data_IF_262319077893
#
_entry.id   IF_262319077893
#
_cell.length_a   1.000
_cell.length_b   1.000
_cell.length_c   1.000
_cell.angle_alpha   90.00
_cell.angle_beta   90.00
_cell.angle_gamma   90.00
#
_symmetry.space_group_name_H-M   'P 1'
#
loop_
_entity.id
_entity.type
_entity.pdbx_description
1 polymer ?
#
# COMPACT_ATOMS: atom_id res chain seq x y z
N UNK A 1 19.38 -30.08 -64.63
CA UNK A 1 20.03 -28.99 -63.25
C UNK A 1 18.69 -29.26 -62.26
N UNK A 2 18.94 -29.86 -61.21
CA UNK A 2 18.33 -29.32 -59.82
C UNK A 2 17.31 -29.48 -60.17
N UNK A 3 16.22 -30.75 -59.02
CA UNK A 3 15.14 -30.79 -58.19
C UNK A 3 14.98 -30.06 -56.98
N UNK A 4 14.01 -29.32 -56.68
CA UNK A 4 13.89 -29.60 -55.03
C UNK A 4 13.92 -28.42 -54.13
N UNK A 5 13.17 -27.61 -53.79
CA UNK A 5 13.31 -27.31 -52.68
C UNK A 5 11.67 -27.25 -51.95
N UNK A 6 12.08 -27.90 -50.14
CA UNK A 6 10.45 -27.76 -49.70
C UNK A 6 9.42 -27.27 -49.29
N UNK A 7 8.41 -27.29 -49.19
CA UNK A 7 7.37 -26.74 -48.59
C UNK A 7 7.70 -27.11 -46.74
N UNK A 8 8.07 -26.72 -46.09
CA UNK A 8 8.10 -26.85 -44.64
C UNK A 8 6.68 -26.07 -43.57
N UNK A 9 6.16 -26.55 -42.75
CA UNK A 9 4.78 -26.51 -42.65
C UNK A 9 4.72 -24.62 -42.02
N UNK A 10 3.77 -24.52 -42.48
CA UNK A 10 3.19 -22.90 -41.88
C UNK A 10 2.88 -22.96 -40.81
N UNK A 11 3.63 -22.20 -39.48
CA UNK A 11 3.18 -21.88 -37.92
C UNK A 11 2.20 -20.71 -38.08
N UNK A 12 0.79 -21.55 -37.99
CA UNK A 12 0.50 -20.31 -37.72
C UNK A 12 0.62 -19.60 -36.50
N UNK A 13 0.77 -18.43 -36.44
CA UNK A 13 1.19 -17.49 -35.29
C UNK A 13 -0.12 -17.54 -35.12
N UNK A 14 -1.01 -17.75 -33.74
CA UNK A 14 -1.98 -16.79 -32.83
C UNK A 14 -1.48 -15.86 -31.76
N UNK A 15 -2.53 -14.47 -32.54
CA UNK A 15 -2.30 -13.73 -32.03
C UNK A 15 -2.58 -13.23 -30.50
N UNK A 16 -2.01 -13.61 -29.58
CA UNK A 16 -2.71 -13.17 -28.00
C UNK A 16 -1.76 -12.96 -27.17
N UNK A 17 -1.04 -11.18 -27.65
CA UNK A 17 -1.24 -10.71 -26.63
C UNK A 17 -1.84 -8.80 -27.17
N UNK A 18 -2.85 -9.03 -26.69
CA UNK A 18 -3.61 -7.61 -25.96
C UNK A 18 -2.86 -6.98 -24.98
N UNK A 19 -2.57 -5.70 -24.94
CA UNK A 19 -2.10 -4.93 -24.35
C UNK A 19 -3.20 -4.09 -23.92
N UNK A 20 -3.23 -4.36 -22.58
CA UNK A 20 -4.94 -3.72 -21.72
C UNK A 20 -3.93 -2.98 -21.12
N UNK A 21 -3.94 -1.20 -21.68
CA UNK A 21 -3.56 0.08 -21.39
C UNK A 21 -5.00 -0.25 -19.82
N UNK A 22 -4.95 0.27 -18.67
CA UNK A 22 -6.24 0.70 -17.90
C UNK A 22 -6.39 2.35 -18.67
N UNK A 23 -7.75 2.30 -18.77
CA UNK A 23 -8.39 3.15 -19.20
C UNK A 23 -7.83 4.83 -18.48
N UNK A 24 -7.93 5.77 -18.70
CA UNK A 24 -7.74 6.84 -18.14
C UNK A 24 -9.43 8.12 -17.71
N UNK A 25 -9.50 7.81 -16.83
CA UNK A 25 -10.59 8.60 -16.70
C UNK A 25 -10.80 10.58 -16.90
N UNK A 26 -11.50 10.80 -17.32
CA UNK A 26 -11.78 12.48 -17.78
C UNK A 26 -12.20 13.29 -16.74
N UNK A 27 -11.09 14.07 -16.53
CA UNK A 27 -11.90 14.85 -15.32
C UNK A 27 -11.57 16.78 -16.17
N UNK A 28 -12.36 16.83 -15.70
CA UNK A 28 -12.97 18.26 -16.59
C UNK A 28 -13.11 18.91 -15.55
N UNK A 29 -12.00 20.18 -16.00
CA UNK A 29 -11.79 21.36 -15.07
C UNK A 29 -11.87 22.85 -15.85
N UNK A 30 -12.78 23.65 -15.47
CA UNK A 30 -12.98 24.53 -15.70
C UNK A 30 -12.00 25.72 -15.43
N UNK A 31 -11.49 27.36 -15.94
CA UNK A 31 -10.37 28.17 -16.04
C UNK A 31 -10.82 28.76 -14.91
N UNK A 32 -9.02 29.12 -14.16
CA UNK A 32 -9.41 29.96 -13.32
C UNK A 32 -7.80 30.84 -13.67
N UNK A 33 -8.37 31.88 -13.35
CA UNK A 33 -7.70 32.99 -13.85
C UNK A 33 -6.65 33.52 -13.05
N UNK A 34 -5.59 34.15 -13.97
CA UNK A 34 -3.64 34.59 -13.44
C UNK A 34 -3.71 35.65 -12.82
N UNK A 35 -3.18 35.52 -11.76
CA UNK A 35 -3.10 36.63 -10.81
C UNK A 35 -1.38 36.73 -10.65
N UNK A 36 -1.05 37.83 -10.91
CA UNK A 36 0.75 38.52 -10.96
C UNK A 36 0.88 38.83 -9.59
N UNK A 37 2.20 38.59 -8.99
CA UNK A 37 2.94 39.26 -8.19
C UNK A 37 3.68 40.46 -8.48
N UNK A 38 4.12 42.00 -8.08
CA UNK A 38 5.79 41.68 -7.87
C UNK A 38 5.95 42.34 -6.24
N UNK A 39 6.85 42.15 -5.81
CA UNK A 39 8.03 42.03 -4.93
C UNK A 39 7.61 43.75 -4.23
N UNK A 40 8.56 43.70 -3.18
CA UNK A 40 9.36 44.51 -2.66
C UNK A 40 9.85 44.42 -0.97
N UNK A 41 11.53 43.83 -0.97
CA UNK A 41 12.06 44.13 0.37
C UNK A 41 12.93 45.18 0.53
N UNK A 42 12.41 45.15 2.03
CA UNK A 42 13.78 46.43 2.76
C UNK A 42 14.21 46.17 4.24
N UNK A 43 14.81 46.28 5.08
CA UNK A 43 16.00 45.09 5.64
C UNK A 43 15.37 45.61 7.40
N UNK A 44 15.78 44.73 8.53
CA UNK A 44 15.49 45.12 9.85
C UNK A 44 16.32 45.76 10.71
N UNK A 45 15.73 46.59 11.22
CA UNK A 45 16.41 47.72 12.03
C UNK A 45 16.96 46.89 13.05
N UNK A 46 18.36 47.15 13.95
CA UNK A 46 19.22 46.55 14.77
C UNK A 46 18.56 47.51 16.44
N UNK A 47 18.81 46.23 17.49
CA UNK A 47 18.38 47.04 18.97
C UNK A 47 19.27 45.69 19.65
N UNK A 48 20.55 46.46 20.43
CA UNK A 48 21.41 46.36 21.74
C UNK A 48 21.19 44.75 22.13
N UNK A 49 22.12 44.60 22.13
CA UNK A 49 22.71 42.96 22.69
C UNK A 49 23.78 44.06 23.68
N UNK A 50 23.70 43.57 25.29
CA UNK A 50 25.03 43.99 26.42
C UNK A 50 25.95 42.78 26.01
N UNK A 51 26.83 43.10 25.98
CA UNK A 51 28.56 42.21 25.91
C UNK A 51 28.12 41.73 27.64
N UNK A 52 28.47 40.45 27.87
CA UNK A 52 29.74 39.66 28.67
C UNK A 52 28.46 37.92 28.89
N UNK A 53 29.11 36.93 28.17
CA UNK A 53 28.89 36.08 28.52
C UNK A 53 29.80 34.87 27.61
N UNK A 54 30.87 34.52 27.83
CA UNK A 54 31.38 33.47 27.16
C UNK A 54 31.98 31.71 27.75
N UNK A 55 31.13 31.23 26.90
CA UNK A 55 30.86 29.87 27.68
C UNK A 55 31.97 29.21 27.71
N UNK A 56 32.33 28.36 29.53
CA UNK A 56 32.77 27.64 29.47
C UNK A 56 32.15 26.88 31.32
N UNK A 57 32.09 25.76 30.67
CA UNK A 57 32.20 24.33 31.41
C UNK A 57 30.55 23.63 32.34
N UNK A 58 29.86 23.14 31.77
CA UNK A 58 28.99 21.96 32.51
C UNK A 58 28.20 22.27 33.80
N UNK A 59 27.30 23.32 34.26
CA UNK A 59 26.09 22.92 35.15
C UNK A 59 25.25 22.50 34.64
N UNK A 60 25.08 21.17 35.22
CA UNK A 60 23.90 20.35 34.81
C UNK A 60 23.20 20.53 36.59
N UNK A 61 21.78 20.83 36.54
CA UNK A 61 21.35 20.85 38.46
C UNK A 61 21.43 19.40 38.54
N UNK A 62 22.32 19.48 39.95
CA UNK A 62 21.82 18.45 41.00
C UNK A 62 20.66 18.18 41.69
N UNK A 63 20.21 16.67 40.55
CA UNK A 63 18.96 16.31 40.91
C UNK A 63 19.21 15.56 42.28
N UNK A 64 18.79 16.24 43.88
CA UNK A 64 19.15 15.20 45.28
C UNK A 64 18.08 14.30 45.05
N UNK A 65 18.38 13.20 45.28
CA UNK A 65 17.21 12.26 45.74
C UNK A 65 16.68 12.00 46.47
N UNK A 66 15.17 13.44 46.80
CA UNK A 66 14.38 13.67 48.19
C UNK A 66 13.75 14.62 47.76
N UNK A 67 13.50 15.43 46.44
CA UNK A 67 12.95 16.87 46.05
C UNK A 67 11.76 16.34 44.81
N UNK A 68 11.85 14.66 44.54
CA UNK A 68 10.73 14.58 44.06
C UNK A 68 9.41 14.23 44.91
N UNK A 69 8.44 15.46 44.36
CA UNK A 69 6.79 15.12 44.65
C UNK A 69 5.94 14.12 44.60
N UNK A 70 6.30 12.97 45.33
CA UNK A 70 5.46 11.72 45.34
C UNK A 70 4.18 12.17 45.02
N UNK A 71 3.44 12.50 43.64
CA UNK A 71 1.88 11.74 43.51
C UNK A 71 1.36 10.77 43.87
N UNK A 72 1.20 10.53 44.77
CA UNK A 72 -0.35 9.08 44.89
C UNK A 72 -1.14 9.37 44.19
N UNK A 73 -0.46 8.47 42.69
CA UNK A 73 -2.03 8.33 41.86
C UNK A 73 -2.88 6.80 43.09
N UNK A 74 -4.12 7.72 43.06
CA UNK A 74 -4.72 6.61 43.60
C UNK A 74 -5.85 5.34 42.41
N UNK A 75 -5.01 4.43 42.08
CA UNK A 75 -5.73 3.40 41.17
C UNK A 75 -6.88 3.63 41.30
N UNK A 76 -8.27 3.63 40.77
CA UNK A 76 -9.72 3.72 40.86
C UNK A 76 -9.91 3.21 39.18
N UNK A 77 -9.84 2.12 39.40
CA UNK A 77 -10.88 0.86 38.54
C UNK A 77 -10.37 1.55 37.13
N UNK A 78 -9.26 1.27 36.53
CA UNK A 78 -8.97 0.87 35.16
C UNK A 78 -10.27 -0.94 35.31
N UNK A 79 -10.95 -1.12 34.24
CA UNK A 79 -11.19 -2.88 34.55
C UNK A 79 -9.77 -3.89 33.77
N UNK A 80 -9.99 -4.51 34.58
CA UNK A 80 -8.12 -5.47 34.32
C UNK A 80 -8.44 -5.93 33.40
N UNK A 81 -8.15 -6.04 32.22
CA UNK A 81 -7.94 -6.34 30.96
C UNK A 81 -7.70 -8.29 30.78
N UNK A 82 -8.52 -8.92 30.93
CA UNK A 82 -8.09 -10.46 31.28
C UNK A 82 -7.10 -10.50 30.54
N UNK A 83 -6.11 -11.45 30.87
CA UNK A 83 -5.16 -12.32 29.71
C UNK A 83 -5.66 -12.70 29.32
N UNK A 84 -6.12 -12.26 27.92
CA UNK A 84 -6.34 -12.87 26.29
C UNK A 84 -5.56 -14.21 26.12
N UNK A 85 -5.55 -15.38 26.51
CA UNK A 85 -4.53 -16.18 26.57
C UNK A 85 -4.14 -16.43 24.79
N UNK A 86 -3.19 -15.74 23.93
CA UNK A 86 -3.26 -16.08 22.83
C UNK A 86 -3.00 -14.70 22.04
N UNK A 87 -2.46 -14.54 20.86
CA UNK A 87 -2.74 -13.32 20.04
C UNK A 87 -3.99 -12.77 19.55
N UNK A 88 -4.68 -11.34 19.86
CA UNK A 88 -5.40 -10.96 19.54
C UNK A 88 -5.94 -11.57 18.58
N UNK A 89 -7.13 -10.71 17.64
CA UNK A 89 -7.86 -11.20 16.61
C UNK A 89 -6.77 -10.39 15.25
N UNK A 90 -7.33 -10.83 13.99
CA UNK A 90 -6.28 -10.95 12.82
C UNK A 90 -7.16 -10.21 12.07
N UNK A 91 -6.85 -9.34 11.52
CA UNK A 91 -8.04 -8.10 10.54
C UNK A 91 -7.13 -7.96 9.49
N UNK A 92 -7.66 -8.27 8.32
CA UNK A 92 -6.97 -7.51 6.98
C UNK A 92 -7.74 -6.64 6.12
N UNK A 93 -7.21 -5.66 5.51
CA UNK A 93 -7.21 -4.27 4.51
C UNK A 93 -7.24 -4.80 3.46
N UNK A 94 -8.25 -4.72 2.34
CA UNK A 94 -7.86 -4.47 1.08
C UNK A 94 -7.44 -2.99 0.89
N UNK A 95 -7.37 -2.77 -0.59
CA UNK A 95 -6.85 -1.63 -1.07
C UNK A 95 -7.54 -0.28 -1.28
N UNK A 96 -7.28 0.66 -0.66
CA UNK A 96 -7.74 1.83 -0.04
C UNK A 96 -7.99 2.92 -1.16
N UNK A 97 -6.81 2.81 -1.81
CA UNK A 97 -6.80 4.05 -3.03
C UNK A 97 -7.13 5.39 -2.07
N UNK A 98 -6.50 6.13 -1.43
CA UNK A 98 -7.14 7.53 -1.19
C UNK A 98 -8.11 7.43 -0.69
N UNK A 99 -9.10 7.07 -1.05
CA UNK A 99 -10.63 6.89 0.24
C UNK A 99 -10.64 6.78 1.03
N UNK A 100 -10.36 7.86 1.85
CA UNK A 100 -10.10 7.64 3.64
C UNK A 100 -11.29 7.88 4.11
N UNK A 101 -12.20 8.72 3.83
CA UNK A 101 -13.56 8.56 4.71
C UNK A 101 -14.36 6.73 4.53
N UNK A 102 -14.15 6.26 3.00
CA UNK A 102 -14.56 4.93 3.06
C UNK A 102 -13.30 3.74 4.16
N UNK A 103 -12.00 4.14 4.03
CA UNK A 103 -11.38 3.55 5.13
C UNK A 103 -11.92 3.80 6.98
N UNK A 104 -11.84 4.87 7.39
CA UNK A 104 -12.14 5.35 8.51
C UNK A 104 -14.02 4.85 8.75
N UNK A 105 -14.66 4.91 7.84
CA UNK A 105 -16.11 4.11 7.89
C UNK A 105 -15.98 2.08 7.87
N UNK A 106 -15.29 1.75 7.02
CA UNK A 106 -15.13 0.53 7.47
C UNK A 106 -14.45 -0.20 8.25
N UNK A 107 -13.32 0.27 9.38
CA UNK A 107 -12.34 0.33 10.35
C UNK A 107 -13.35 0.64 11.33
N UNK A 108 -14.41 1.60 11.63
CA UNK A 108 -15.24 1.72 12.86
C UNK A 108 -16.73 0.64 12.89
N UNK A 109 -16.93 -0.09 11.60
CA UNK A 109 -17.69 -0.84 11.54
C UNK A 109 -17.19 -2.30 12.11
N UNK A 110 -15.67 -2.41 11.88
CA UNK A 110 -15.53 -3.72 12.34
C UNK A 110 -15.00 -3.12 13.63
N UNK A 111 -14.95 -1.98 14.37
CA UNK A 111 -14.97 -1.82 15.99
C UNK A 111 -13.36 -1.53 15.99
N UNK A 112 -12.67 -1.50 15.02
CA UNK A 112 -10.90 -1.36 14.94
C UNK A 112 -10.74 0.34 15.52
N UNK A 113 -11.16 1.02 15.36
CA UNK A 113 -11.23 2.84 15.86
C UNK A 113 -12.39 2.96 15.90
N UNK A 114 -12.39 4.13 17.36
CA UNK A 114 -13.62 4.55 17.65
C UNK A 114 -13.97 6.12 16.89
N UNK A 115 -15.29 6.53 17.33
CA UNK A 115 -15.96 7.58 16.90
C UNK A 115 -15.07 8.63 16.25
N UNK A 116 -13.97 8.86 17.70
CA UNK A 116 -12.32 9.61 16.91
C UNK A 116 -11.87 9.69 15.97
N UNK A 117 -11.42 8.34 15.68
CA UNK A 117 -10.71 7.57 14.84
C UNK A 117 -9.57 7.07 15.23
N UNK A 118 -9.67 6.96 16.73
CA UNK A 118 -8.49 6.53 17.53
C UNK A 118 -8.56 4.80 17.79
N UNK A 119 -6.97 4.17 17.81
CA UNK A 119 -7.37 2.85 18.01
C UNK A 119 -8.11 2.22 19.44
N UNK A 120 -8.94 1.48 19.47
CA UNK A 120 -9.72 0.95 20.30
C UNK A 120 -10.67 -0.79 20.44
N UNK A 121 -9.24 -1.44 19.36
CA UNK A 121 -9.24 -2.91 19.72
C UNK A 121 -8.36 -3.39 20.09
N UNK A 122 -7.76 -3.20 21.40
CA UNK A 122 -6.73 -3.48 22.06
C UNK A 122 -5.87 -4.59 21.33
N UNK A 123 -5.51 -5.38 21.75
CA UNK A 123 -4.71 -6.57 21.26
C UNK A 123 -5.06 -7.00 19.56
N UNK A 124 -5.86 -6.68 19.25
CA UNK A 124 -6.21 -6.48 17.99
C UNK A 124 -5.07 -6.57 16.70
N UNK A 125 -4.75 -7.52 16.00
CA UNK A 125 -3.64 -7.20 14.64
C UNK A 125 -4.46 -6.71 13.42
N UNK A 126 -3.51 -5.56 12.70
CA UNK A 126 -4.11 -5.50 11.80
C UNK A 126 -3.26 -5.04 10.47
N UNK A 127 -3.38 -5.82 9.31
CA UNK A 127 -2.74 -5.85 8.06
C UNK A 127 -3.50 -4.55 6.62
N UNK A 128 -2.76 -4.18 6.47
CA UNK A 128 -3.14 -3.39 5.39
C UNK A 128 -2.06 -4.16 3.84
N UNK A 129 -2.84 -4.93 2.91
CA UNK A 129 -2.55 -5.08 1.66
C UNK A 129 -2.03 -4.38 0.84
N UNK A 130 -1.12 -2.48 0.74
CA UNK A 130 -1.09 -1.93 0.25
C UNK A 130 -1.85 -0.90 -0.61
N UNK A 131 -1.18 -0.38 -1.24
CA UNK A 131 -2.19 0.31 -2.23
C UNK A 131 -2.84 1.54 -1.92
N UNK A 132 -2.23 2.30 -0.96
CA UNK A 132 -2.72 3.54 -0.46
C UNK A 132 -3.31 4.69 -0.70
N UNK A 133 -2.90 4.60 -1.91
CA UNK A 133 -2.92 6.33 -2.47
C UNK A 133 -3.06 6.09 -3.96
N UNK A 134 -3.41 7.50 -4.81
CA UNK A 134 -3.70 7.23 -5.71
C UNK A 134 -5.35 7.12 -6.17
N UNK A 135 -6.11 7.78 -7.71
CA UNK A 135 -7.42 7.88 -7.12
C UNK A 135 -8.01 8.05 -6.19
N UNK A 136 -8.46 7.98 -5.29
CA UNK A 136 -9.23 8.79 -4.47
C UNK A 136 -8.89 10.08 -3.72
N UNK A 137 -9.61 10.90 -3.38
CA UNK A 137 -9.20 12.24 -2.68
C UNK A 137 -8.08 12.80 -1.83
N UNK A 138 -7.55 11.53 -1.04
CA UNK A 138 -6.68 11.84 -0.10
C UNK A 138 -5.44 11.16 0.64
N UNK A 139 -5.08 10.31 -0.39
CA UNK A 139 -3.82 9.16 -0.12
C UNK A 139 -2.82 9.60 0.87
N UNK A 140 -2.36 11.16 1.50
CA UNK A 140 -1.78 11.06 2.09
C UNK A 140 -2.33 10.85 3.52
N UNK A 141 -3.65 11.32 3.52
CA UNK A 141 -4.44 11.33 5.01
C UNK A 141 -4.29 9.71 5.19
N UNK A 142 -5.11 9.03 4.30
CA UNK A 142 -4.86 7.45 4.49
C UNK A 142 -3.24 7.11 5.00
N UNK A 143 -2.13 7.65 4.55
CA UNK A 143 -0.45 7.28 5.44
C UNK A 143 -0.72 7.61 6.75
N UNK A 144 -1.02 9.03 7.01
CA UNK A 144 -1.10 9.92 8.28
C UNK A 144 -1.73 8.71 8.98
N UNK A 145 -3.13 8.01 8.89
CA UNK A 145 -3.93 7.21 9.44
C UNK A 145 -3.09 6.03 9.62
N UNK A 146 -2.90 5.48 8.46
CA UNK A 146 -2.29 3.68 9.21
C UNK A 146 -0.79 4.32 10.11
N UNK A 147 -0.71 5.21 9.51
CA UNK A 147 0.97 5.38 10.65
C UNK A 147 0.66 5.76 12.02
N UNK A 148 -0.11 6.48 12.19
CA UNK A 148 -0.72 6.69 13.56
C UNK A 148 -1.67 5.53 13.94
N UNK A 149 -2.02 4.73 13.74
CA UNK A 149 -2.96 3.39 14.36
C UNK A 149 -1.55 2.39 14.30
N UNK A 150 -0.53 2.10 13.60
CA UNK A 150 0.60 1.32 13.93
C UNK A 150 1.43 1.84 15.08
N UNK A 151 1.19 3.23 15.85
CA UNK A 151 1.96 3.74 16.96
C UNK A 151 0.46 2.82 17.99
N UNK A 152 -0.48 3.35 17.94
CA UNK A 152 -1.70 3.41 18.94
C UNK A 152 -2.19 1.48 19.29
N UNK A 153 -1.82 1.24 17.88
CA UNK A 153 -2.48 -0.08 18.16
C UNK A 153 -0.65 -1.36 19.22
N UNK A 154 0.48 -0.46 19.27
CA UNK A 154 1.37 -0.99 19.67
C UNK A 154 0.94 -0.70 20.94
N UNK A 155 0.76 0.54 20.90
CA UNK A 155 0.61 1.10 22.85
C UNK A 155 -0.37 0.04 23.62
N UNK A 156 -1.40 0.06 22.76
CA UNK A 156 -2.03 -1.09 22.70
C UNK A 156 -2.03 -2.72 23.23
N UNK A 157 -1.21 -3.22 22.90
CA UNK A 157 -0.49 -4.15 22.96
C UNK A 157 -0.82 -5.51 21.60
N UNK A 158 -1.68 -4.40 20.97
CA UNK A 158 -1.34 -5.14 18.85
C UNK A 158 -0.86 -4.40 18.09
N UNK A 159 -0.90 -4.43 17.11
CA UNK A 159 -0.12 -4.38 15.98
C UNK A 159 -1.18 -3.61 14.88
N UNK A 160 -1.09 -2.81 14.28
CA UNK A 160 -1.18 -2.25 12.94
C UNK A 160 -0.10 -2.68 11.77
N UNK A 161 -0.10 -2.93 10.97
CA UNK A 161 1.46 -3.05 9.91
C UNK A 161 0.48 -3.27 8.28
N UNK A 162 1.53 -3.32 7.16
CA UNK A 162 1.41 -2.95 6.05
C UNK A 162 2.35 -3.35 4.80
N UNK A 163 1.65 -3.83 4.29
CA UNK A 163 2.64 -4.32 2.67
C UNK A 163 2.69 -3.19 1.65
N UNK A 164 3.83 -3.30 1.17
CA UNK A 164 4.18 -2.32 -0.11
C UNK A 164 3.29 -3.07 -1.44
N UNK A 165 2.39 -1.72 -1.80
CA UNK A 165 1.89 -1.83 -3.30
C UNK A 165 2.55 -1.55 -4.32
N UNK A 166 1.72 -1.62 -5.64
CA UNK A 166 2.66 -1.01 -6.26
C UNK A 166 2.11 0.20 -6.60
N UNK A 167 1.74 0.67 -5.95
CA UNK A 167 1.19 2.66 -5.91
C UNK A 167 1.91 2.80 -4.93
N UNK A 168 2.83 2.66 -3.90
CA UNK A 168 3.82 2.98 -3.11
C UNK A 168 5.10 3.15 -3.93
N UNK A 169 4.62 1.92 -4.50
CA UNK A 169 6.46 2.09 -5.51
C UNK A 169 6.35 3.21 -6.61
N UNK A 170 5.10 3.86 -7.00
CA UNK A 170 5.01 4.26 -8.42
C UNK A 170 4.96 6.00 -7.62
N UNK A 171 4.26 6.16 -6.52
CA UNK A 171 4.28 7.58 -5.56
C UNK A 171 5.96 7.33 -5.14
N UNK A 172 6.74 6.78 -4.91
CA UNK A 172 8.13 6.91 -4.18
C UNK A 172 8.91 6.99 -5.43
N UNK A 173 8.82 6.39 -6.48
CA UNK A 173 9.85 6.46 -7.92
C UNK A 173 9.28 7.81 -8.68
N UNK A 174 7.76 8.49 -8.51
CA UNK A 174 7.37 9.83 -8.80
C UNK A 174 7.91 10.81 -8.41
N UNK A 175 8.15 10.61 -6.75
CA UNK A 175 9.37 11.92 -6.19
C UNK A 175 10.74 11.49 -6.56
N UNK A 176 11.08 10.77 -6.60
CA UNK A 176 12.53 10.18 -6.46
C UNK A 176 13.46 10.25 -8.02
N UNK A 177 12.53 10.02 -9.01
CA UNK A 177 12.99 9.79 -10.30
C UNK A 177 12.26 11.05 -11.48
N UNK A 178 10.98 11.55 -11.14
CA UNK A 178 10.23 12.76 -11.64
C UNK A 178 9.98 11.89 -12.97
N UNK A 179 10.61 12.63 -13.97
CA UNK A 179 10.66 12.61 -15.64
C UNK A 179 12.07 12.00 -16.06
N UNK A 180 12.69 10.99 -15.36
CA UNK A 180 14.24 10.53 -15.91
C UNK A 180 13.25 9.68 -16.39
N UNK A 181 13.89 9.18 -17.76
CA UNK A 181 13.88 7.95 -19.14
C UNK A 181 14.02 6.62 -17.87
N UNK A 182 12.86 5.64 -17.92
CA UNK A 182 13.29 4.08 -18.09
C UNK A 182 13.06 3.75 -19.57
N UNK A 183 13.44 2.26 -19.37
CA UNK A 183 13.73 1.20 -20.37
C UNK A 183 11.91 0.64 -20.05
N UNK A 184 10.88 0.59 -20.77
CA UNK A 184 9.54 -0.06 -20.75
C UNK A 184 9.57 -0.90 -21.82
N UNK A 185 8.66 -2.37 -21.57
CA UNK A 185 8.70 -2.78 -22.87
C UNK A 185 7.45 -2.47 -23.80
N UNK A 186 7.22 -1.19 -23.89
CA UNK A 186 6.69 -0.51 -24.61
C UNK A 186 7.22 0.89 -25.21
N UNK A 187 8.62 1.04 -25.04
CA UNK A 187 9.29 1.80 -25.42
C UNK A 187 9.72 3.12 -24.15
N UNK A 188 10.15 4.15 -24.04
CA UNK A 188 10.58 4.95 -23.06
C UNK A 188 9.73 5.69 -22.25
N UNK A 189 9.36 5.22 -20.66
CA UNK A 189 8.53 6.15 -20.02
C UNK A 189 8.98 6.68 -18.73
N UNK A 190 8.56 7.64 -17.95
CA UNK A 190 8.42 8.31 -16.50
C UNK A 190 7.53 7.85 -15.42
N UNK A 191 8.32 7.82 -14.46
CA UNK A 191 7.25 7.46 -13.11
C UNK A 191 6.60 8.94 -13.10
N UNK A 192 6.53 10.23 -12.98
CA UNK A 192 5.73 11.43 -13.19
C UNK A 192 4.29 10.87 -14.28
N UNK A 193 5.04 10.55 -15.58
CA UNK A 193 3.71 10.44 -16.65
C UNK A 193 3.07 9.02 -15.62
N UNK A 194 3.57 8.01 -15.78
CA UNK A 194 3.09 6.21 -15.24
C UNK A 194 1.97 6.56 -13.69
N UNK A 195 3.12 7.50 -13.17
CA UNK A 195 1.86 8.07 -11.76
C UNK A 195 0.72 8.45 -11.99
N UNK A 196 0.67 9.82 -13.10
CA UNK A 196 -0.68 10.69 -13.41
C UNK A 196 -1.56 10.03 -14.16
N UNK A 197 -0.80 8.64 -14.95
CA UNK A 197 -1.70 7.98 -15.56
C UNK A 197 -2.66 6.70 -14.91
N UNK A 198 -1.75 6.36 -13.69
CA UNK A 198 -2.84 5.28 -12.25
C UNK A 198 -3.58 6.19 -11.36
N UNK A 199 -3.92 7.76 -11.44
CA UNK A 199 -4.93 8.51 -10.89
C UNK A 199 -3.62 9.27 -9.93
N UNK A 200 -2.61 9.27 -9.66
CA UNK A 200 -1.85 10.02 -8.90
C UNK A 200 -2.30 11.40 -8.87
N UNK A 201 -2.38 12.13 -7.18
CA UNK A 201 -3.36 13.29 -7.28
C UNK A 201 -2.45 14.29 -6.70
N UNK A 202 -2.04 15.38 -7.61
CA UNK A 202 -1.38 16.27 -7.17
C UNK A 202 -1.20 17.28 -6.08
N UNK A 203 -2.58 16.39 -4.95
CA UNK A 203 -2.36 17.34 -4.04
C UNK A 203 -2.00 16.47 -2.92
N UNK A 204 -1.17 15.04 -3.09
CA UNK A 204 -0.79 14.09 -2.43
C UNK A 204 0.58 14.66 -2.67
N UNK A 205 1.09 14.75 -3.94
CA UNK A 205 2.27 15.31 -4.26
C UNK A 205 3.05 16.06 -3.55
N UNK A 206 1.47 17.27 -3.53
CA UNK A 206 2.16 18.36 -2.46
C UNK A 206 2.59 18.43 -1.15
N UNK A 207 1.56 17.42 -0.67
CA UNK A 207 1.81 16.81 0.99
C UNK A 207 2.43 16.11 1.59
N UNK A 208 3.26 15.11 0.36
CA UNK A 208 4.29 14.26 0.90
C UNK A 208 5.52 14.87 1.89
N UNK A 209 5.90 13.97 2.34
CA UNK A 209 7.26 14.78 3.31
C UNK A 209 8.06 13.43 2.97
N UNK A 210 9.12 13.67 3.68
CA UNK A 210 10.13 12.61 3.62
C UNK A 210 9.65 11.66 4.79
N UNK A 211 9.21 12.11 5.71
CA UNK A 211 8.48 10.56 6.59
C UNK A 211 7.83 9.80 6.67
N UNK A 212 6.88 10.12 5.17
CA UNK A 212 5.95 8.88 4.62
C UNK A 212 6.73 8.24 3.89
N UNK A 213 7.71 9.43 3.16
CA UNK A 213 8.95 8.50 2.27
C UNK A 213 9.23 7.28 2.40
N UNK A 214 10.03 7.94 4.04
CA UNK A 214 10.54 6.61 4.78
C UNK A 214 9.73 5.66 5.43
N UNK A 215 8.86 6.25 5.83
CA UNK A 215 7.88 4.97 6.36
C UNK A 215 7.60 3.69 4.51
N UNK A 216 6.90 4.40 3.52
CA UNK A 216 6.42 3.73 2.47
C UNK A 216 7.72 2.93 1.86
N UNK A 217 9.13 3.44 1.94
CA UNK A 217 10.31 2.69 1.40
C UNK A 217 10.62 1.55 2.87
N UNK A 218 9.71 1.23 3.61
CA UNK A 218 10.44 -0.07 4.79
C UNK A 218 9.31 -0.93 5.00
N UNK A 219 8.16 -0.47 4.43
CA UNK A 219 6.90 -1.32 3.88
C UNK A 219 7.89 -2.94 3.51
N UNK A 220 7.48 -4.14 4.26
CA UNK A 220 7.35 -5.36 3.67
C UNK A 220 6.81 -5.85 2.73
N UNK A 221 7.17 -6.60 1.80
CA UNK A 221 6.60 -6.78 0.18
C UNK A 221 5.81 -8.36 0.52
N UNK A 222 6.27 -9.31 1.51
CA UNK A 222 5.48 -9.84 2.13
C UNK A 222 5.72 -10.26 3.19
N UNK A 223 4.72 -11.26 3.59
CA UNK A 223 4.33 -11.57 5.66
C UNK A 223 3.98 -12.37 5.07
N UNK A 224 4.29 -13.73 6.44
CA UNK A 224 3.63 -14.66 6.75
C UNK A 224 2.71 -14.55 8.16
N UNK A 225 1.49 -14.38 8.23
CA UNK A 225 0.69 -14.30 9.53
C UNK A 225 -0.27 -15.61 9.84
N UNK A 226 -0.55 -16.56 10.74
CA UNK A 226 -1.58 -17.22 11.43
C UNK A 226 -1.79 -18.86 10.48
N UNK A 227 -0.88 -18.47 9.72
CA UNK A 227 -0.58 -19.49 8.49
C UNK A 227 -1.25 -19.30 7.18
N UNK A 228 -1.30 -17.49 7.34
CA UNK A 228 -1.61 -17.21 6.14
C UNK A 228 -0.56 -16.49 5.34
N UNK A 229 -0.41 -16.34 4.15
CA UNK A 229 0.67 -15.52 3.30
C UNK A 229 0.38 -14.52 2.64
N UNK A 230 0.67 -12.94 3.30
CA UNK A 230 -0.12 -12.31 2.91
C UNK A 230 0.96 -11.16 1.89
N UNK A 231 0.37 -10.77 0.34
CA UNK A 231 1.05 -10.45 -0.73
C UNK A 231 -0.07 -9.49 -1.43
N UNK A 232 0.63 -8.01 -1.78
CA UNK A 232 0.14 -7.20 -2.49
C UNK A 232 -0.84 -7.90 -3.60
N UNK A 233 0.08 -8.75 -4.48
CA UNK A 233 -1.07 -8.96 -5.74
C UNK A 233 -0.53 -10.41 -6.49
N UNK A 234 -1.59 -10.96 -6.90
CA UNK A 234 -1.96 -12.39 -6.95
C UNK A 234 -0.78 -12.80 -8.64
N UNK A 235 0.38 -12.84 -8.27
CA UNK A 235 1.47 -12.90 -9.01
C UNK A 235 2.65 -13.87 -8.08
N UNK A 236 2.94 -14.81 -9.37
CA UNK A 236 4.38 -15.86 -8.38
C UNK A 236 5.81 -14.96 -8.78
N UNK A 237 5.91 -13.78 -9.29
CA UNK A 237 7.04 -12.78 -9.29
C UNK A 237 7.48 -12.45 -8.29
N UNK A 238 7.01 -12.79 -6.84
CA UNK A 238 7.69 -12.84 -5.54
C UNK A 238 9.03 -14.28 -5.69
N UNK A 239 8.69 -15.07 -6.22
CA UNK A 239 9.95 -15.72 -6.22
C UNK A 239 11.26 -15.60 -7.05
N UNK A 240 11.24 -14.32 -7.88
CA UNK A 240 12.38 -13.92 -8.41
C UNK A 240 13.21 -13.35 -8.00
N UNK A 241 12.73 -12.61 -6.03
CA UNK A 241 13.33 -12.32 -5.03
C UNK A 241 14.20 -12.85 -3.71
N UNK A 242 13.53 -13.92 -3.94
CA UNK A 242 14.30 -14.63 -2.44
C UNK A 242 13.61 -16.73 -2.58
N UNK A 243 14.58 -17.08 -1.65
CA UNK A 243 14.04 -18.37 -1.82
C UNK A 243 13.42 -18.27 -0.08
N UNK A 244 13.06 -16.85 0.24
CA UNK A 244 12.67 -17.34 2.26
C UNK A 244 12.07 -15.99 2.41
N UNK A 245 10.64 -15.31 3.11
CA UNK A 245 10.24 -14.12 3.15
C UNK A 245 11.45 -13.19 3.19
N UNK A 246 12.63 -13.46 4.61
CA UNK A 246 13.45 -12.22 4.86
C UNK A 246 14.31 -12.05 3.30
N UNK A 247 14.79 -12.68 2.71
CA UNK A 247 15.29 -12.12 1.17
C UNK A 247 14.36 -11.62 0.09
N UNK A 248 13.31 -12.02 0.08
CA UNK A 248 12.34 -11.64 -0.88
C UNK A 248 12.28 -9.82 -0.42
N UNK A 249 11.97 -9.65 1.61
CA UNK A 249 11.76 -8.07 1.88
C UNK A 249 13.04 -7.47 1.48
N UNK A 250 14.58 -7.87 1.88
CA UNK A 250 15.78 -7.37 2.44
C UNK A 250 16.11 -7.24 0.32
N UNK A 251 15.94 -7.74 -0.39
CA UNK A 251 15.80 -7.18 -2.24
C UNK A 251 15.63 -6.29 -2.01
N UNK A 252 13.40 -6.44 -1.81
CA UNK A 252 13.20 -5.18 -2.72
C UNK A 252 13.21 -4.34 -1.79
N UNK A 253 13.95 -3.75 -0.39
CA UNK A 253 14.20 -2.84 0.47
C UNK A 253 16.05 -2.74 -0.25
N UNK A 254 16.64 -3.66 -0.42
CA UNK A 254 18.00 -2.92 -1.47
C UNK A 254 17.14 -2.16 -2.64
N UNK A 255 16.54 -2.73 -3.14
CA UNK A 255 16.34 -2.18 -4.40
C UNK A 255 16.14 -0.30 -4.19
N UNK A 256 15.39 -0.11 -3.24
CA UNK A 256 14.77 1.09 -2.97
C UNK A 256 15.58 1.92 -2.37
N UNK A 257 16.98 1.04 -1.51
CA UNK A 257 17.90 1.71 -0.76
C UNK A 257 18.61 2.20 -2.15
N UNK A 258 19.50 1.55 -3.47
CA UNK A 258 20.09 1.29 -4.19
C UNK A 258 19.80 3.10 -5.29
N UNK A 259 18.11 3.06 -5.38
CA UNK A 259 17.83 4.18 -5.60
C UNK A 259 18.03 4.59 -6.92
N UNK A 260 18.13 3.55 -7.74
CA UNK A 260 18.32 3.12 -9.19
C UNK A 260 17.26 3.34 -10.38
N UNK A 261 16.74 4.13 -11.24
CA UNK A 261 14.61 4.43 -11.84
C UNK A 261 14.87 3.08 -12.37
N UNK A 262 15.92 2.29 -13.11
CA UNK A 262 15.18 1.00 -14.32
C UNK A 262 15.28 -0.31 -12.91
N UNK A 263 15.57 -0.72 -12.10
CA UNK A 263 15.74 -1.47 -10.84
C UNK A 263 14.17 -1.20 -10.33
N UNK A 264 14.03 -0.16 -9.51
CA UNK A 264 12.51 0.59 -9.43
C UNK A 264 11.70 0.33 -10.12
N UNK A 265 12.27 0.21 -11.43
CA UNK A 265 11.00 0.60 -12.44
C UNK A 265 10.51 -1.19 -12.90
N UNK A 266 11.33 -2.08 -12.71
CA UNK A 266 10.72 -3.23 -12.45
C UNK A 266 10.21 -4.05 -12.18
N UNK A 267 10.51 -3.34 -10.15
CA UNK A 267 10.24 -3.34 -9.11
C UNK A 267 8.36 -3.03 -9.32
N UNK A 268 7.93 -2.02 -9.82
CA UNK A 268 6.90 -1.94 -9.53
C UNK A 268 6.26 -2.50 -10.61
N UNK A 269 6.78 -2.60 -11.75
CA UNK A 269 6.32 -3.64 -12.89
C UNK A 269 5.69 -4.97 -12.49
N UNK A 270 6.36 -5.56 -11.67
CA UNK A 270 6.30 -6.75 -11.13
C UNK A 270 5.33 -7.18 -10.46
N UNK A 271 5.34 -5.99 -9.34
CA UNK A 271 4.02 -5.99 -8.44
C UNK A 271 2.91 -5.85 -9.41
N UNK A 272 2.50 -4.83 -10.14
CA UNK A 272 1.70 -4.69 -10.83
C UNK A 272 1.16 -5.68 -11.80
N UNK A 273 1.89 -7.36 -11.77
CA UNK A 273 1.41 -8.18 -12.27
C UNK A 273 -0.14 -9.01 -11.77
N UNK A 274 -0.58 -10.06 -12.51
CA UNK A 274 -1.74 -10.32 -11.67
C UNK A 274 -2.32 -11.56 -12.19
N UNK A 275 -3.24 -12.21 -12.03
CA UNK A 275 -4.12 -13.30 -12.22
C UNK A 275 -3.74 -14.41 -12.79
N UNK A 276 -2.25 -14.91 -12.05
CA UNK A 276 -1.49 -16.05 -11.63
C UNK A 276 -2.39 -17.21 -11.21
N UNK A 277 -2.92 -16.89 -10.19
CA UNK A 277 -4.19 -17.83 -9.32
C UNK A 277 -5.34 -17.98 -10.23
N UNK A 278 -5.91 -17.04 -11.25
CA UNK A 278 -7.19 -17.26 -11.55
C UNK A 278 -7.31 -18.29 -12.57
N UNK A 279 -6.90 -18.64 -13.54
CA UNK A 279 -6.75 -19.74 -14.67
C UNK A 279 -6.65 -21.18 -14.48
N UNK A 280 -6.72 -21.99 -15.47
CA UNK A 280 -6.54 -23.20 -15.11
C UNK A 280 -5.17 -23.31 -14.61
N UNK A 281 -4.52 -23.82 -13.45
CA UNK A 281 -3.36 -24.26 -12.92
C UNK A 281 -3.30 -22.69 -11.88
N UNK A 282 -4.09 -22.12 -12.01
CA UNK A 282 -3.50 -21.06 -10.75
C UNK A 282 -3.75 -21.90 -9.54
N UNK A 283 -4.17 -22.80 -8.75
CA UNK A 283 -3.88 -23.22 -7.63
C UNK A 283 -2.50 -23.86 -7.32
N UNK A 284 -1.99 -24.21 -8.53
CA UNK A 284 -0.28 -24.41 -8.57
C UNK A 284 0.51 -23.59 -8.40
N UNK A 285 -0.09 -22.66 -8.63
CA UNK A 285 0.68 -20.97 -8.21
C UNK A 285 0.75 -20.53 -7.37
N UNK A 286 -0.60 -20.78 -6.84
CA UNK A 286 -0.76 -20.83 -5.18
C UNK A 286 0.31 -21.70 -4.92
N UNK A 287 0.30 -22.84 -4.87
CA UNK A 287 1.39 -23.95 -4.42
C UNK A 287 2.55 -23.72 -4.34
N UNK A 288 2.95 -22.88 -5.57
CA UNK A 288 4.61 -22.91 -5.55
C UNK A 288 4.91 -21.67 -4.34
N UNK A 289 3.85 -20.55 -4.09
CA UNK A 289 4.22 -19.83 -3.27
C UNK A 289 4.13 -20.46 -1.62
N UNK A 290 2.96 -21.18 -1.55
CA UNK A 290 3.32 -21.66 0.26
C UNK A 290 4.18 -22.89 0.16
N UNK A 291 4.66 -22.90 -0.66
CA UNK A 291 5.68 -24.57 -0.49
C UNK A 291 7.37 -23.90 -0.34
N UNK A 292 7.31 -22.37 -0.76
CA UNK A 292 8.85 -22.03 -0.54
C UNK A 292 8.70 -20.87 0.55
N UNK A 293 7.21 -20.27 0.76
CA UNK A 293 7.07 -19.04 2.04
C UNK A 293 6.65 -19.16 2.84
N UNK A 294 6.21 -20.87 3.02
CA UNK A 294 4.81 -21.17 3.96
C UNK A 294 3.52 -20.37 4.21
N UNK A 295 2.90 -21.07 5.25
CA UNK A 295 1.74 -20.82 5.17
C UNK A 295 0.70 -21.83 4.49
N UNK A 296 -0.92 -21.84 4.63
CA UNK A 296 -1.85 -22.82 3.90
C UNK A 296 -2.56 -21.93 3.17
N UNK A 297 -3.02 -20.42 3.18
CA UNK A 297 -3.76 -20.05 2.19
C UNK A 297 -3.24 -18.55 1.99
N UNK A 298 -3.09 -17.64 0.80
CA UNK A 298 -2.52 -16.62 0.07
C UNK A 298 -3.70 -15.50 0.51
N UNK A 299 -3.39 -14.29 0.93
CA UNK A 299 -4.33 -13.05 1.02
C UNK A 299 -4.06 -12.07 -0.16
N UNK A 300 -4.38 -11.86 -0.64
CA UNK A 300 -3.88 -10.46 -1.94
C UNK A 300 -4.91 -9.21 -1.85
N UNK A 301 -4.58 -8.26 -2.29
CA UNK A 301 -5.18 -6.98 -2.82
C UNK A 301 -5.17 -7.25 -4.24
N UNK A 302 -4.82 -5.89 -5.38
CA UNK A 302 -4.67 -5.39 -6.14
C UNK A 302 -5.44 -5.82 -7.54
N UNK A 303 -5.75 -7.25 -7.39
CA UNK A 303 -6.71 -7.37 -8.53
C UNK A 303 -8.21 -7.43 -7.88
N UNK A 304 -8.98 -6.47 -8.05
CA UNK A 304 -10.22 -6.05 -8.23
C UNK A 304 -10.73 -7.45 -8.16
N UNK A 305 -11.84 -8.05 -7.35
CA UNK A 305 -12.79 -9.05 -7.19
C UNK A 305 -13.59 -8.89 -8.46
N UNK A 306 -13.99 -7.49 -9.15
CA UNK A 306 -14.97 -7.72 -10.40
C UNK A 306 -14.21 -7.97 -11.46
N UNK A 307 -12.90 -7.66 -11.20
CA UNK A 307 -11.96 -8.11 -12.71
C UNK A 307 -11.45 -10.15 -12.70
N UNK A 308 -11.55 -10.27 -11.34
CA UNK A 308 -11.27 -11.62 -10.99
C UNK A 308 -12.87 -12.42 -11.44
N UNK A 309 -14.08 -12.21 -11.22
CA UNK A 309 -15.31 -12.76 -11.63
C UNK A 309 -15.85 -12.38 -13.23
N UNK A 310 -14.55 -11.75 -13.64
CA UNK A 310 -15.02 -11.17 -14.99
C UNK A 310 -16.32 -10.32 -15.21
N UNK A 311 -16.81 -9.95 -13.95
CA UNK A 311 -18.03 -9.08 -14.15
C UNK A 311 -17.99 -7.47 -14.62
N UNK A 312 -16.70 -6.88 -15.46
CA UNK A 312 -16.43 -5.64 -16.09
C UNK A 312 -17.32 -5.20 -17.21
N UNK A 313 -18.63 -4.32 -16.54
CA UNK A 313 -19.45 -3.94 -17.73
C UNK A 313 -19.25 -3.94 -19.08
N UNK A 314 -19.69 -4.11 -19.86
CA UNK A 314 -19.40 -3.88 -21.44
C UNK A 314 -20.03 -2.06 -21.41
N UNK A 315 -18.68 -1.39 -22.04
CA UNK A 315 -19.45 0.33 -22.65
C UNK A 315 -20.71 0.33 -23.09
N UNK A 316 -21.26 -1.10 -23.35
CA UNK A 316 -22.67 -0.37 -24.01
C UNK A 316 -23.85 -1.04 -23.48
N UNK A 317 -24.04 -1.31 -21.94
CA UNK A 317 -24.90 -1.31 -21.50
C UNK A 317 -25.40 -0.44 -20.08
N UNK A 318 -26.35 -0.65 -20.59
CA UNK A 318 -27.93 0.58 -19.13
C UNK A 318 -27.57 -0.32 -18.25
N UNK A 319 -27.04 -1.05 -17.47
CA UNK A 319 -27.27 -1.46 -15.97
C UNK A 319 -25.87 -0.75 -15.44
N UNK A 320 -26.76 0.52 -14.59
CA UNK A 320 -25.59 1.38 -14.05
C UNK A 320 -25.45 0.53 -12.57
N UNK A 321 -25.55 -0.87 -12.03
CA UNK A 321 -25.62 -1.24 -10.86
C UNK A 321 -24.10 -2.08 -11.41
N UNK A 322 -22.95 -1.90 -11.26
CA UNK A 322 -21.96 -2.51 -10.59
C UNK A 322 -21.58 -3.34 -9.91
N UNK A 323 -20.88 -4.59 -10.26
CA UNK A 323 -20.75 -5.62 -9.24
C UNK A 323 -21.09 -5.88 -7.82
N UNK A 324 -21.48 -6.36 -7.57
CA UNK A 324 -21.88 -6.06 -6.19
C UNK A 324 -20.84 -7.35 -4.73
N UNK A 325 -19.70 -6.58 -5.00
CA UNK A 325 -18.42 -7.02 -4.07
C UNK A 325 -19.15 -6.98 -2.26
N UNK A 326 -19.80 -8.09 -1.45
CA UNK A 326 -19.74 -8.15 -0.32
C UNK A 326 -18.80 -9.06 0.63
N UNK A 327 -18.10 -9.27 0.02
CA UNK A 327 -16.63 -9.31 0.83
C UNK A 327 -15.36 -9.91 0.16
N UNK A 328 -14.78 -10.52 0.57
CA UNK A 328 -13.70 -11.53 0.16
C UNK A 328 -13.72 -12.64 -0.89
N UNK A 329 -13.16 -12.55 -2.13
CA UNK A 329 -13.45 -13.75 -3.09
C UNK A 329 -12.46 -14.97 -2.91
N UNK A 330 -12.76 -16.27 -2.67
CA UNK A 330 -12.18 -17.18 -2.27
C UNK A 330 -12.30 -17.78 -3.07
N UNK A 331 -10.68 -18.44 -3.52
CA UNK A 331 -10.80 -19.05 -5.00
C UNK A 331 -9.30 -20.05 -5.16
N UNK A 332 -8.82 -20.38 -6.71
CA UNK A 332 -7.54 -20.98 -6.76
C UNK A 332 -8.20 -22.68 -5.47
N UNK A 333 -8.81 -23.34 -5.33
CA UNK A 333 -8.99 -24.10 -4.79
C UNK A 333 -9.15 -24.49 -3.14
N UNK A 334 -9.98 -22.83 -2.84
CA UNK A 334 -9.92 -22.15 -1.69
C UNK A 334 -8.11 -21.91 -1.17
N UNK A 335 -7.24 -21.77 -2.24
CA UNK A 335 -6.16 -21.40 -1.19
C UNK A 335 -5.59 -19.93 -1.36
N UNK A 336 -6.17 -19.41 -2.22
CA UNK A 336 -6.41 -17.89 -2.62
C UNK A 336 -7.69 -16.94 -1.93
N UNK A 337 -7.17 -15.79 -1.43
CA UNK A 337 -8.57 -14.92 -0.81
C UNK A 337 -7.90 -13.72 -1.08
N UNK A 338 -8.83 -12.55 -2.20
CA UNK A 338 -8.57 -11.62 -2.87
C UNK A 338 -9.82 -10.89 -1.89
N UNK A 339 -8.93 -9.43 -1.12
CA UNK A 339 -9.28 -8.44 -0.61
C UNK A 339 -9.41 -7.19 -1.27
N UNK A 340 -9.26 -7.04 -2.78
CA UNK A 340 -9.56 -5.72 -3.28
C UNK A 340 -11.23 -5.54 -3.75
N UNK A 341 -12.25 -5.12 -3.17
CA UNK A 341 -13.28 -4.98 -3.16
C UNK A 341 -13.92 -3.72 -4.48
N UNK A 342 -12.61 -3.75 -5.02
CA UNK A 342 -12.93 -2.61 -6.04
C UNK A 342 -13.24 -1.50 -5.88
N UNK A 343 -12.91 -0.61 -4.90
CA UNK A 343 -13.34 0.90 -3.96
C UNK A 343 -13.15 1.49 -5.13
N UNK A 344 -12.35 1.69 -6.44
CA UNK A 344 -12.16 2.61 -7.04
C UNK A 344 -13.20 2.42 -8.69
N UNK A 345 -14.27 1.55 -8.25
CA UNK A 345 -15.40 0.66 -9.35
C UNK A 345 -16.74 0.46 -8.57
N UNK A 346 -17.05 1.69 -7.52
CA UNK A 346 -17.99 2.04 -6.88
C UNK A 346 -18.10 0.64 -5.97
N UNK A 347 -17.39 -0.06 -5.71
CA UNK A 347 -17.30 -1.24 -4.98
C UNK A 347 -17.04 -1.59 -3.56
N UNK A 348 -16.92 -2.02 -2.45
CA UNK A 348 -16.65 -1.55 -0.89
C UNK A 348 -15.31 -2.02 -0.78
N UNK A 349 -14.73 -1.11 0.21
CA UNK A 349 -13.36 -1.35 1.12
C UNK A 349 -13.75 -2.28 1.96
N UNK A 350 -13.03 -3.43 1.74
CA UNK A 350 -13.20 -5.15 2.40
C UNK A 350 -12.08 -4.80 3.71
N UNK A 351 -12.86 -4.48 5.15
CA UNK A 351 -11.66 -5.11 6.10
C UNK A 351 -12.69 -6.20 6.93
N UNK A 352 -11.56 -7.52 7.19
CA UNK A 352 -12.23 -9.24 7.53
C UNK A 352 -11.61 -9.35 8.33
N UNK A 353 -11.65 -10.01 9.59
CA UNK A 353 -11.40 -10.96 10.33
C UNK A 353 -11.30 -11.83 9.73
N UNK A 354 -9.69 -12.34 10.03
CA UNK A 354 -9.11 -13.74 9.53
C UNK A 354 -9.60 -14.82 10.91
N UNK A 355 -9.80 -16.37 11.08
CA UNK A 355 -9.89 -17.11 9.50
C UNK A 355 -11.37 -16.24 8.76
N UNK A 356 -11.65 -16.38 7.88
CA UNK A 356 -13.04 -16.38 7.16
C UNK A 356 -14.19 -17.38 7.69
N UNK A 357 -15.24 -16.64 8.65
CA UNK A 357 -16.40 -18.31 8.80
C UNK A 357 -16.57 -18.87 7.40
N UNK A 358 -16.97 -19.81 7.80
CA UNK A 358 -17.16 -20.89 7.06
C UNK A 358 -18.52 -21.41 6.23
#
# INVERSE_FOLDING_TARGET
>A
MTQGAGQGPEVERTATLRDFRVPAYVNETGPYAHSTHPSETLPPTEDGYPDAYTPTQRDLPVINRGDTLQVTVDPASAPAAQPVTGPGPLYVVGDVHGYLDQLVAALQEQGLIDSAGQWCAGTTRLWFLGDFTDRGPDGIGVIDLVMRLSAEAAAAGGYCKALMGNHELLLLGAKRFGDTPVNSGAGTATFQAAWLLNGGQKSDMDRLQDHHLQWMARLDAIEAVDGYLLVHSDTTAYLDYGDSIEEVNDTVHDTLTRNDADECWDLFRKFTKRFSFRDEGGADAVRSLLDTYGGTRIVHGHSPIPYLLGQVGSEDGEDTAGPVVEGPHVYADGLAIAMDGGVTMAGKLLVQQLPLDA
#
